data_IF_994149224137
#
_entry.id   IF_994149224137
#
_cell.length_a   1.000
_cell.length_b   1.000
_cell.length_c   1.000
_cell.angle_alpha   90.00
_cell.angle_beta   90.00
_cell.angle_gamma   90.00
#
_symmetry.space_group_name_H-M   'P 1'
#
loop_
_entity.id
_entity.type
_entity.pdbx_description
1 polymer ?
#
# COMPACT_ATOMS: atom_id res chain seq x y z
N UNK A 1 21.12 88.80 24.62
CA UNK A 1 20.78 87.44 25.84
C UNK A 1 20.19 87.07 25.96
N UNK A 2 18.45 87.48 25.48
CA UNK A 2 17.12 86.90 25.42
C UNK A 2 16.68 86.20 24.15
N UNK A 3 17.14 86.61 22.89
CA UNK A 3 16.99 85.76 21.67
C UNK A 3 17.45 84.31 21.66
N UNK A 4 18.81 84.71 22.33
CA UNK A 4 19.40 82.93 21.99
C UNK A 4 18.60 82.02 22.84
N UNK A 5 18.13 82.45 24.29
CA UNK A 5 18.08 81.33 24.97
C UNK A 5 16.48 81.34 24.70
N UNK A 6 15.44 82.19 24.36
CA UNK A 6 14.39 81.76 23.17
C UNK A 6 14.70 80.82 22.45
N UNK A 7 15.79 80.59 21.35
CA UNK A 7 15.82 80.06 20.28
C UNK A 7 16.35 78.31 21.29
N UNK A 8 17.12 78.57 22.15
CA UNK A 8 17.73 77.21 22.12
C UNK A 8 16.03 76.31 23.50
N UNK A 9 15.44 76.94 24.05
CA UNK A 9 14.53 76.74 24.65
C UNK A 9 13.32 76.04 23.86
N UNK A 10 12.99 76.72 22.59
CA UNK A 10 12.21 76.47 21.55
C UNK A 10 12.71 75.22 20.82
N UNK A 11 14.10 75.16 20.67
CA UNK A 11 14.61 73.96 19.84
C UNK A 11 14.87 72.61 21.09
N UNK A 12 14.90 72.75 22.30
CA UNK A 12 14.70 71.78 23.54
C UNK A 12 13.04 71.68 23.56
N UNK A 13 11.84 72.13 23.08
CA UNK A 13 10.87 72.03 23.24
C UNK A 13 10.19 71.24 21.91
N UNK A 14 10.90 71.79 21.02
CA UNK A 14 10.81 70.93 19.50
C UNK A 14 11.69 69.51 19.49
N UNK A 15 12.56 69.28 20.26
CA UNK A 15 13.11 67.79 20.67
C UNK A 15 12.53 67.20 22.05
N UNK A 16 11.27 67.70 22.56
CA UNK A 16 10.79 67.03 23.39
C UNK A 16 9.85 66.70 23.10
N UNK A 17 8.85 67.46 22.08
CA UNK A 17 7.77 67.48 21.22
C UNK A 17 7.36 66.58 19.95
N UNK A 18 8.69 66.06 19.94
CA UNK A 18 8.56 64.38 18.96
C UNK A 18 8.26 63.23 19.65
N UNK A 19 6.92 62.66 19.13
CA UNK A 19 6.83 61.87 20.43
C UNK A 19 7.32 60.46 19.66
N UNK A 20 8.20 59.68 20.71
CA UNK A 20 8.86 58.69 20.33
C UNK A 20 8.21 57.47 20.03
N UNK A 21 7.11 57.69 18.76
CA UNK A 21 6.29 56.88 17.95
C UNK A 21 7.10 56.20 16.80
N UNK A 22 8.22 55.10 17.39
CA UNK A 22 8.47 54.65 16.10
C UNK A 22 8.74 53.35 16.93
N UNK A 23 8.43 52.61 17.63
CA UNK A 23 8.41 51.19 18.30
C UNK A 23 6.88 50.48 18.77
N UNK A 24 6.19 50.36 17.96
CA UNK A 24 5.33 49.88 17.17
C UNK A 24 5.98 48.22 17.07
N UNK A 25 7.11 47.43 17.24
CA UNK A 25 6.75 46.31 16.56
C UNK A 25 5.29 45.98 16.87
N UNK A 26 5.27 45.96 14.92
CA UNK A 26 3.46 44.97 14.89
C UNK A 26 4.18 43.87 15.37
N UNK A 27 3.57 42.97 15.89
CA UNK A 27 3.42 41.81 16.32
C UNK A 27 2.77 41.20 15.23
N UNK A 28 3.08 40.92 14.27
CA UNK A 28 2.47 40.22 13.35
C UNK A 28 2.84 39.05 14.44
N UNK A 29 1.35 39.09 14.78
CA UNK A 29 0.54 37.90 15.37
C UNK A 29 0.55 36.62 13.68
N UNK A 30 1.58 35.87 13.73
CA UNK A 30 1.32 34.88 12.39
C UNK A 30 0.36 34.18 13.15
N UNK A 31 -0.82 34.67 12.64
CA UNK A 31 -1.72 34.02 12.44
C UNK A 31 -1.73 32.79 11.43
N UNK A 32 -1.55 31.48 12.02
CA UNK A 32 -0.79 29.94 11.45
C UNK A 32 -1.91 30.28 10.50
N UNK A 33 -1.98 30.81 9.34
CA UNK A 33 -2.83 30.70 8.24
C UNK A 33 -3.06 29.31 8.59
N UNK A 34 -4.37 28.59 9.24
CA UNK A 34 -4.94 27.41 8.74
C UNK A 34 -5.10 27.02 7.84
N UNK A 35 -4.05 26.51 6.70
CA UNK A 35 -4.56 26.05 4.96
C UNK A 35 -5.37 25.32 5.70
N UNK A 36 -6.55 25.37 5.06
CA UNK A 36 -8.09 24.53 5.21
C UNK A 36 -7.30 23.25 4.00
N UNK A 37 -7.22 22.05 4.99
CA UNK A 37 -7.03 20.71 4.02
C UNK A 37 -7.90 20.97 2.87
N UNK A 38 -7.77 20.43 1.56
CA UNK A 38 -8.45 20.37 0.27
C UNK A 38 -8.93 19.11 0.64
N UNK A 39 -10.24 19.07 0.27
CA UNK A 39 -11.32 17.92 0.75
C UNK A 39 -11.50 17.17 -0.98
N UNK A 40 -11.67 16.01 -0.37
CA UNK A 40 -12.64 15.17 -1.55
C UNK A 40 -13.58 15.56 -2.66
N UNK A 41 -14.05 15.37 -3.17
CA UNK A 41 -15.27 15.37 -4.34
C UNK A 41 -16.33 14.71 -3.41
N UNK A 42 -17.43 15.47 -4.09
CA UNK A 42 -18.81 14.48 -2.89
C UNK A 42 -18.41 13.12 -3.90
N UNK A 43 -18.95 11.76 -2.89
CA UNK A 43 -18.83 10.36 -3.79
C UNK A 43 -19.44 10.15 -4.57
N UNK A 44 -20.37 10.74 -4.90
CA UNK A 44 -21.66 10.26 -6.05
C UNK A 44 -21.34 11.31 -7.12
N UNK A 45 -20.12 12.00 -7.00
CA UNK A 45 -19.21 12.77 -8.52
C UNK A 45 -18.28 11.68 -8.63
N UNK A 46 -17.57 10.83 -8.18
CA UNK A 46 -16.57 10.41 -8.15
C UNK A 46 -16.75 8.91 -8.42
N UNK A 47 -18.13 8.58 -8.15
CA UNK A 47 -18.80 7.19 -8.72
C UNK A 47 -18.96 7.47 -9.96
N UNK A 48 -19.67 8.76 -10.23
CA UNK A 48 -20.61 8.96 -11.80
C UNK A 48 -18.87 9.42 -12.76
N UNK A 49 -18.05 9.92 -12.38
CA UNK A 49 -16.69 9.89 -13.27
C UNK A 49 -16.31 8.41 -13.24
N UNK A 50 -16.35 7.68 -12.63
CA UNK A 50 -15.83 5.91 -12.44
C UNK A 50 -16.11 5.22 -13.27
N UNK A 51 -18.11 5.78 -12.82
CA UNK A 51 -19.00 4.38 -13.74
C UNK A 51 -18.51 4.76 -15.36
N UNK A 52 -18.77 6.15 -15.76
CA UNK A 52 -18.15 6.22 -17.33
C UNK A 52 -17.22 5.73 -17.97
N UNK A 53 -16.01 5.47 -16.89
CA UNK A 53 -14.91 4.66 -17.21
C UNK A 53 -15.08 3.55 -17.24
N UNK A 54 -15.27 2.76 -16.39
CA UNK A 54 -15.55 1.56 -15.55
C UNK A 54 -16.44 0.19 -16.76
N UNK A 55 -17.62 1.09 -17.43
CA UNK A 55 -17.96 0.36 -18.26
C UNK A 55 -17.83 -0.74 -18.97
N UNK A 56 -17.66 -2.07 -18.39
CA UNK A 56 -17.26 -3.40 -18.75
C UNK A 56 -16.31 -3.88 -17.86
N UNK A 57 -16.14 -3.36 -17.49
CA UNK A 57 -14.63 -4.08 -16.20
C UNK A 57 -15.21 -4.02 -14.63
N UNK A 58 -16.53 -3.36 -14.27
CA UNK A 58 -16.99 -3.33 -12.59
C UNK A 58 -17.80 -4.32 -12.67
N UNK A 59 -18.28 -5.21 -13.38
CA UNK A 59 -19.55 -6.25 -12.71
C UNK A 59 -18.77 -7.15 -11.88
N UNK A 60 -17.62 -7.46 -12.45
CA UNK A 60 -16.65 -8.67 -11.82
C UNK A 60 -16.49 -8.03 -10.20
N UNK A 61 -16.05 -7.06 -9.91
CA UNK A 61 -15.95 -6.47 -8.22
C UNK A 61 -16.50 -6.51 -7.25
N UNK A 62 -18.05 -6.13 -7.76
CA UNK A 62 -19.05 -5.97 -6.85
C UNK A 62 -19.06 -7.57 -6.02
N UNK A 63 -18.98 -8.76 -6.61
CA UNK A 63 -18.81 -10.26 -5.81
C UNK A 63 -17.81 -9.64 -4.96
N UNK A 64 -16.78 -9.42 -5.16
CA UNK A 64 -15.37 -9.58 -4.46
C UNK A 64 -15.91 -8.56 -3.21
N UNK A 65 -16.28 -7.42 -3.24
CA UNK A 65 -16.70 -6.58 -2.39
C UNK A 65 -17.82 -6.64 -1.27
N UNK A 66 -18.26 -7.70 -1.90
CA UNK A 66 -19.60 -8.53 -1.26
C UNK A 66 -18.98 -9.91 -0.21
N UNK A 67 -17.96 -10.13 -0.64
CA UNK A 67 -17.31 -11.15 0.54
C UNK A 67 -16.97 -10.23 1.27
N UNK A 68 -17.74 -10.24 2.68
CA UNK A 68 -17.83 -10.15 4.03
C UNK A 68 -16.14 -10.00 4.49
N UNK A 69 -15.41 -9.49 5.50
CA UNK A 69 -14.68 -9.63 5.92
C UNK A 69 -14.40 -10.86 6.52
N UNK A 70 -14.23 -11.94 5.59
CA UNK A 70 -13.34 -13.16 5.94
C UNK A 70 -11.99 -13.13 6.65
N UNK A 71 -11.48 -11.90 7.21
CA UNK A 71 -10.39 -11.19 8.21
C UNK A 71 -10.12 -12.32 9.71
N UNK A 72 -10.70 -13.70 9.06
CA UNK A 72 -10.67 -14.62 10.22
C UNK A 72 -10.77 -16.05 9.91
N UNK A 73 -10.58 -16.41 8.48
CA UNK A 73 -9.86 -17.99 7.98
C UNK A 73 -8.38 -17.34 7.89
N UNK A 74 -7.86 -17.73 8.61
CA UNK A 74 -6.27 -18.46 8.28
C UNK A 74 -6.32 -19.04 6.72
N UNK A 75 -6.53 -18.54 6.07
CA UNK A 75 -6.77 -18.86 4.67
C UNK A 75 -5.11 -19.52 4.50
N UNK A 76 -4.84 -20.43 4.44
CA UNK A 76 -3.38 -21.51 3.90
C UNK A 76 -3.54 -22.32 2.61
N UNK A 77 -2.59 -22.86 1.98
CA UNK A 77 -2.76 -23.92 1.14
C UNK A 77 -3.38 -24.75 1.28
N UNK A 78 -4.96 -25.17 1.00
CA UNK A 78 -5.48 -26.32 1.20
C UNK A 78 -5.11 -27.81 1.29
N UNK A 79 -4.47 -28.28 1.95
CA UNK A 79 -3.44 -29.86 2.10
C UNK A 79 -5.13 -30.80 2.05
N UNK A 80 -5.33 -31.12 0.51
CA UNK A 80 -5.61 -32.71 0.01
C UNK A 80 -6.81 -33.52 0.86
N UNK A 81 -7.61 -33.15 1.21
CA UNK A 81 -8.59 -33.38 2.31
C UNK A 81 -9.92 -32.89 2.66
N UNK A 82 -10.84 -32.97 1.25
CA UNK A 82 -11.80 -32.20 2.14
C UNK A 82 -12.58 -32.58 3.18
N UNK A 83 -12.76 -32.05 3.72
CA UNK A 83 -13.61 -32.42 5.17
C UNK A 83 -15.10 -33.27 4.98
N UNK A 84 -15.53 -34.02 5.59
CA UNK A 84 -16.91 -33.81 5.33
C UNK A 84 -18.17 -33.05 5.07
N UNK A 85 -17.67 -31.84 5.76
CA UNK A 85 -18.34 -30.35 6.03
C UNK A 85 -18.12 -29.75 4.75
N UNK A 86 -17.46 -30.26 3.68
CA UNK A 86 -17.39 -29.44 2.08
C UNK A 86 -18.06 -29.52 1.65
N UNK A 87 -18.38 -30.97 1.56
CA UNK A 87 -20.16 -31.29 0.69
C UNK A 87 -20.73 -30.59 0.68
N UNK A 88 -21.24 -30.37 1.28
CA UNK A 88 -22.85 -29.42 2.08
C UNK A 88 -22.82 -27.70 1.29
N UNK A 89 -21.65 -27.48 1.57
CA UNK A 89 -21.66 -25.77 0.88
C UNK A 89 -20.81 -25.46 -0.65
N UNK A 90 -21.23 -25.33 -1.94
CA UNK A 90 -20.75 -25.26 -2.81
C UNK A 90 -19.52 -24.11 -2.43
N UNK A 91 -18.87 -24.73 -2.52
CA UNK A 91 -17.55 -23.84 -2.10
C UNK A 91 -17.27 -22.65 -3.67
N UNK A 92 -16.86 -20.90 -3.15
CA UNK A 92 -16.68 -20.25 -4.56
C UNK A 92 -15.53 -20.39 -5.21
N UNK A 93 -15.71 -20.14 -6.15
CA UNK A 93 -14.19 -20.64 -8.12
C UNK A 93 -12.96 -20.74 -7.38
N UNK A 94 -12.90 -19.31 -6.91
CA UNK A 94 -11.30 -18.96 -6.09
C UNK A 94 -11.10 -20.26 -4.82
N UNK A 95 -11.42 -20.84 -4.04
CA UNK A 95 -11.31 -21.99 -3.66
C UNK A 95 -11.27 -23.60 -4.05
N UNK A 96 -12.13 -23.20 -5.20
CA UNK A 96 -12.20 -24.57 -6.32
C UNK A 96 -10.92 -24.83 -7.03
N UNK A 97 -10.63 -23.56 -7.37
CA UNK A 97 -9.72 -23.70 -8.63
C UNK A 97 -7.95 -24.81 -8.05
N UNK A 98 -7.65 -25.36 -8.58
CA UNK A 98 -6.44 -25.63 -8.67
C UNK A 98 -5.28 -24.75 -8.17
N UNK A 99 -5.23 -23.90 -8.47
CA UNK A 99 -4.60 -22.79 -7.96
C UNK A 99 -5.41 -21.60 -7.15
N UNK A 100 -5.82 -21.98 -5.81
CA UNK A 100 -6.53 -21.54 -4.96
C UNK A 100 -6.05 -20.17 -4.73
N UNK A 101 -6.85 -18.77 -4.61
CA UNK A 101 -6.88 -17.59 -3.87
C UNK A 101 -7.94 -16.94 -3.36
N UNK A 102 -7.09 -15.78 -2.24
CA UNK A 102 -7.66 -15.45 -1.86
C UNK A 102 -8.00 -13.72 -2.13
N UNK A 103 -8.64 -12.89 -1.04
CA UNK A 103 -8.25 -10.75 -1.59
C UNK A 103 -7.82 -10.84 -0.40
N UNK A 104 -6.84 -9.52 -0.52
CA UNK A 104 -6.87 -8.43 0.76
C UNK A 104 -7.37 -7.45 -0.35
N UNK A 105 -7.58 -6.17 0.99
CA UNK A 105 -8.20 -5.08 0.15
C UNK A 105 -7.10 -4.39 0.51
N UNK A 106 -6.81 -3.64 -0.82
CA UNK A 106 -5.97 -2.45 -0.89
C UNK A 106 -6.56 -0.89 -0.38
N UNK A 107 -5.93 -0.53 0.40
CA UNK A 107 -6.39 0.47 0.59
C UNK A 107 -5.86 1.94 0.31
N UNK A 108 -5.80 2.84 0.09
CA UNK A 108 -4.74 4.55 -0.74
C UNK A 108 -6.05 5.60 -0.56
N UNK A 109 -6.09 6.35 0.41
CA UNK A 109 -6.81 7.32 0.24
C UNK A 109 -6.53 8.80 -0.69
N UNK A 110 -5.53 8.40 -1.28
CA UNK A 110 -5.39 9.20 -2.93
C UNK A 110 -5.93 8.85 -4.00
N UNK A 111 -7.38 7.73 -3.96
CA UNK A 111 -7.46 7.31 -5.41
C UNK A 111 -9.29 7.25 -5.07
N UNK A 112 -9.80 7.01 -5.90
CA UNK A 112 -11.31 6.22 -5.86
C UNK A 112 -11.41 5.03 -6.84
N UNK A 113 -11.85 4.25 -7.00
CA UNK A 113 -12.13 3.83 -5.22
C UNK A 113 -10.76 3.22 -4.76
N UNK A 114 -11.26 3.82 -3.24
CA UNK A 114 -10.17 3.67 -1.92
C UNK A 114 -9.56 2.22 -2.04
N UNK A 115 -10.81 1.46 -1.71
CA UNK A 115 -10.52 -0.12 -1.64
C UNK A 115 -10.67 -0.75 -3.39
N UNK A 116 -9.51 -1.32 -3.15
CA UNK A 116 -9.42 -2.46 -4.44
C UNK A 116 -9.22 -3.68 -3.53
N UNK A 117 -9.99 -4.85 -4.35
CA UNK A 117 -9.74 -5.96 -4.00
C UNK A 117 -8.28 -6.30 -4.78
N UNK A 118 -7.59 -7.20 -3.97
CA UNK A 118 -6.15 -8.02 -4.87
C UNK A 118 -5.98 -9.15 -4.53
N UNK A 119 -6.59 -10.23 -5.43
CA UNK A 119 -6.03 -11.43 -5.23
C UNK A 119 -4.37 -12.11 -5.01
N UNK A 120 -4.32 -12.75 -4.06
CA UNK A 120 -2.90 -13.50 -3.77
C UNK A 120 -2.93 -14.78 -3.70
N UNK A 121 -2.33 -15.82 -4.34
CA UNK A 121 -2.86 -17.48 -4.35
C UNK A 121 -2.33 -17.85 -2.99
N UNK A 122 -2.47 -18.72 -2.48
CA UNK A 122 -2.74 -19.64 -1.46
C UNK A 122 -1.46 -20.40 -1.51
N UNK A 123 -1.33 -20.85 -2.64
CA UNK A 123 -0.56 -22.11 -2.96
C UNK A 123 0.88 -21.55 -3.43
N UNK A 124 1.45 -22.31 -3.56
CA UNK A 124 3.09 -21.93 -4.23
C UNK A 124 2.77 -22.96 -5.84
N UNK A 125 2.75 -24.32 -5.47
CA UNK A 125 2.22 -25.46 -6.95
C UNK A 125 0.79 -25.19 -6.84
N UNK A 126 0.75 -25.95 -7.57
CA UNK A 126 -0.85 -26.17 -8.12
C UNK A 126 -1.49 -27.70 -7.77
N UNK A 127 -2.90 -27.67 -6.94
CA UNK A 127 -3.55 -28.72 -6.56
C UNK A 127 -3.36 -29.62 -7.95
N UNK A 128 -2.70 -30.92 -8.67
CA UNK A 128 -2.86 -31.00 -9.19
C UNK A 128 -1.87 -32.58 -9.03
N UNK A 129 -1.24 -32.86 -7.84
CA UNK A 129 -0.46 -33.98 -7.20
C UNK A 129 -1.77 -34.80 -6.50
N UNK A 130 -1.04 -36.26 -6.58
CA UNK A 130 -2.00 -37.08 -5.58
C UNK A 130 -2.65 -36.61 -4.76
N UNK A 131 -4.18 -37.21 -4.16
CA UNK A 131 -5.07 -36.49 -3.32
C UNK A 131 -5.32 -35.07 -3.45
N UNK A 132 -5.21 -34.82 -4.31
CA UNK A 132 -5.46 -32.43 -4.18
C UNK A 132 -3.86 -32.44 -3.88
N UNK A 133 -2.84 -32.83 -3.52
CA UNK A 133 -1.79 -32.08 -3.32
C UNK A 133 -0.53 -31.06 -4.33
N UNK A 134 0.35 -30.88 -3.63
CA UNK A 134 0.64 -29.92 -4.50
C UNK A 134 1.67 -30.66 -5.03
N UNK A 135 1.88 -29.91 -6.28
CA UNK A 135 2.61 -30.19 -7.52
C UNK A 135 4.12 -29.63 -7.66
N UNK A 136 4.98 -30.07 -7.72
CA UNK A 136 6.61 -29.36 -8.07
C UNK A 136 6.92 -28.93 -9.46
N UNK A 137 6.33 -29.11 -9.78
CA UNK A 137 6.33 -29.10 -11.96
C UNK A 137 5.27 -27.78 -12.33
N UNK A 138 4.33 -27.40 -11.51
CA UNK A 138 3.93 -26.35 -11.56
C UNK A 138 3.86 -25.03 -10.57
N UNK A 139 3.63 -23.70 -11.06
CA UNK A 139 3.64 -23.12 -10.03
C UNK A 139 2.48 -22.28 -10.08
N UNK A 140 1.57 -21.90 -9.12
CA UNK A 140 0.00 -20.76 -9.05
C UNK A 140 0.72 -19.45 -9.09
N UNK A 141 0.10 -18.64 -10.44
CA UNK A 141 0.63 -17.30 -10.32
C UNK A 141 -1.01 -16.58 -10.48
N UNK A 142 -0.27 -15.31 -10.28
CA UNK A 142 -1.52 -14.09 -10.00
C UNK A 142 -1.93 -13.90 -11.61
N UNK A 143 -3.01 -13.56 -12.09
CA UNK A 143 -3.58 -12.76 -12.88
C UNK A 143 -3.77 -11.73 -12.76
N UNK A 144 -3.44 -10.87 -14.04
CA UNK A 144 -3.46 -9.50 -14.13
C UNK A 144 -4.57 -8.64 -14.90
N UNK A 145 -5.73 -8.30 -14.35
CA UNK A 145 -6.57 -7.42 -14.93
C UNK A 145 -6.26 -6.08 -15.28
N UNK A 146 -6.19 -5.19 -16.20
CA UNK A 146 -6.19 -3.35 -16.22
C UNK A 146 -7.46 -2.90 -15.47
N UNK A 147 -7.24 -2.01 -14.64
CA UNK A 147 -8.39 -1.79 -13.70
C UNK A 147 -7.79 0.10 -14.19
N UNK A 148 -9.18 0.64 -14.53
CA UNK A 148 -8.74 2.48 -14.31
C UNK A 148 -9.48 2.68 -12.70
N UNK A 149 -8.68 3.60 -12.53
CA UNK A 149 -8.88 4.55 -10.83
C UNK A 149 -8.73 6.23 -11.42
N UNK A 150 -9.54 6.99 -10.49
CA UNK A 150 -9.46 8.04 -10.52
C UNK A 150 -7.75 8.63 -9.04
N UNK A 151 -7.26 9.08 -9.83
CA UNK A 151 -5.86 9.50 -8.90
C UNK A 151 -5.77 10.97 -8.60
N UNK A 152 -6.02 11.24 -7.13
CA UNK A 152 -5.87 12.66 -6.77
C UNK A 152 -4.74 13.39 -7.27
N UNK A 153 -5.15 14.36 -7.96
CA UNK A 153 -4.20 15.36 -8.01
C UNK A 153 -3.43 16.19 -7.28
N UNK A 154 -2.16 17.07 -6.88
CA UNK A 154 -1.60 17.94 -6.54
C UNK A 154 -2.68 19.14 -6.01
N UNK A 155 -3.17 19.36 -7.21
CA UNK A 155 -3.88 20.40 -7.45
C UNK A 155 -5.41 20.37 -6.57
N UNK A 156 -5.69 22.05 -6.12
CA UNK A 156 -6.96 22.33 -5.06
C UNK A 156 -7.85 23.08 -5.81
N UNK A 157 -8.56 22.70 -6.20
CA UNK A 157 -10.11 23.91 -6.97
C UNK A 157 -10.72 24.29 -6.69
N UNK A 158 -10.83 25.41 -5.79
CA UNK A 158 -12.54 25.60 -4.87
C UNK A 158 -12.30 24.89 -3.19
N UNK A 159 -11.20 24.70 -3.35
CA UNK A 159 -10.93 23.86 -1.59
C UNK A 159 -11.21 22.36 -2.38
N UNK A 160 -11.60 21.66 -2.81
CA UNK A 160 -11.54 20.20 -3.73
C UNK A 160 -10.87 19.93 -4.01
N UNK A 161 -9.88 18.87 -3.57
CA UNK A 161 -9.16 18.05 -5.13
C UNK A 161 -9.33 17.64 -6.50
N UNK A 162 -8.77 17.62 -7.56
CA UNK A 162 -8.57 17.42 -8.88
C UNK A 162 -8.38 15.82 -8.90
N UNK A 163 -8.89 15.53 -9.75
CA UNK A 163 -8.44 13.69 -10.21
C UNK A 163 -8.20 13.80 -11.33
N UNK A 164 -7.59 12.64 -12.14
CA UNK A 164 -6.98 12.11 -13.21
C UNK A 164 -7.37 10.75 -12.97
N UNK A 165 -7.97 10.06 -14.56
CA UNK A 165 -7.92 8.37 -14.50
C UNK A 165 -6.42 8.23 -15.21
N UNK A 166 -6.36 7.36 -14.33
CA UNK A 166 -5.09 5.83 -14.67
C UNK A 166 -5.62 4.40 -14.72
N UNK A 167 -4.45 3.60 -15.42
CA UNK A 167 -5.13 2.31 -15.42
C UNK A 167 -4.29 1.90 -14.71
N UNK A 168 -4.17 1.23 -13.56
CA UNK A 168 -3.47 0.18 -12.74
C UNK A 168 -3.56 -0.97 -12.96
N UNK A 169 -2.66 -2.08 -12.67
CA UNK A 169 -3.30 -3.53 -12.91
C UNK A 169 -3.35 -4.17 -11.57
N UNK A 170 -4.43 -4.74 -11.14
CA UNK A 170 -5.29 -5.51 -10.17
C UNK A 170 -4.68 -7.31 -10.42
N UNK A 171 -4.66 -7.84 -9.29
CA UNK A 171 -4.60 -9.01 -9.76
C UNK A 171 -5.84 -9.60 -9.37
N UNK A 172 -6.66 -10.74 -10.19
CA UNK A 172 -8.35 -11.08 -10.41
C UNK A 172 -8.49 -12.08 -9.68
N UNK A 173 -6.88 -12.91 -10.13
CA UNK A 173 -7.09 -14.30 -9.52
C UNK A 173 -5.90 -14.90 -9.37
N UNK A 174 -6.03 -16.30 -9.88
CA UNK A 174 -4.48 -17.19 -9.90
C UNK A 174 -4.76 -18.22 -10.99
N UNK A 175 -4.06 -18.81 -11.32
CA UNK A 175 -3.93 -19.58 -12.67
C UNK A 175 -2.38 -20.72 -12.33
N UNK A 176 -2.98 -21.43 -12.89
CA UNK A 176 -1.68 -22.57 -12.79
C UNK A 176 -0.91 -22.37 -14.04
N UNK A 177 0.57 -22.40 -13.91
CA UNK A 177 1.57 -22.83 -14.88
C UNK A 177 2.66 -23.43 -14.66
N UNK A 178 3.43 -24.32 -15.37
CA UNK A 178 4.57 -25.26 -15.83
C UNK A 178 5.67 -23.81 -15.18
N UNK A 179 6.23 -25.11 -14.31
CA UNK A 179 7.72 -24.43 -13.99
C UNK A 179 8.79 -24.14 -15.18
N UNK A 180 9.40 -23.22 -15.40
CA UNK A 180 10.63 -23.40 -16.08
C UNK A 180 11.54 -23.83 -15.69
N UNK A 181 12.58 -23.72 -16.74
CA UNK A 181 14.14 -24.78 -16.23
C UNK A 181 14.54 -23.63 -15.09
N UNK A 182 14.80 -22.32 -16.09
CA UNK A 182 15.48 -21.17 -15.38
C UNK A 182 15.27 -21.06 -13.74
N UNK A 183 14.08 -21.44 -13.65
CA UNK A 183 13.37 -20.65 -12.40
C UNK A 183 13.81 -22.24 -10.80
N UNK A 184 13.97 -23.36 -11.59
CA UNK A 184 14.48 -24.79 -10.83
C UNK A 184 15.74 -24.25 -10.02
N UNK A 185 16.54 -23.84 -10.92
CA UNK A 185 18.11 -23.74 -10.39
C UNK A 185 18.43 -22.64 -9.07
N UNK A 186 17.57 -21.89 -9.37
CA UNK A 186 17.39 -20.68 -8.62
C UNK A 186 16.50 -20.97 -7.22
N UNK A 187 15.63 -22.03 -7.38
CA UNK A 187 15.19 -22.40 -5.81
C UNK A 187 15.89 -23.88 -5.09
N UNK A 188 17.12 -24.47 -6.04
CA UNK A 188 17.93 -24.97 -5.52
C UNK A 188 19.34 -24.25 -4.45
N UNK A 189 19.40 -23.32 -5.59
CA UNK A 189 20.83 -22.44 -4.68
C UNK A 189 20.64 -21.91 -2.84
N UNK A 190 19.21 -21.86 -3.15
CA UNK A 190 18.64 -21.23 -1.77
C UNK A 190 18.50 -22.45 -0.76
N UNK A 191 18.46 -23.16 -0.67
CA UNK A 191 18.01 -24.45 0.12
C UNK A 191 19.52 -24.62 0.77
N UNK A 192 20.87 -24.46 0.02
CA UNK A 192 22.55 -24.79 0.11
C UNK A 192 23.40 -23.84 1.32
N UNK A 193 22.41 -22.84 1.81
CA UNK A 193 23.15 -21.82 2.77
C UNK A 193 22.44 -21.85 4.35
N UNK A 194 22.78 -23.22 4.54
CA UNK A 194 22.53 -23.42 6.33
C UNK A 194 23.33 -24.26 6.84
N UNK A 195 24.15 -24.42 7.41
CA UNK A 195 24.93 -25.47 8.09
C UNK A 195 26.37 -25.63 7.71
N UNK A 196 27.44 -25.07 8.42
CA UNK A 196 28.62 -25.81 8.77
C UNK A 196 29.56 -24.62 9.52
N UNK A 197 29.79 -24.80 10.78
CA UNK A 197 30.51 -23.74 11.77
C UNK A 197 31.89 -24.54 11.68
N UNK A 198 33.12 -24.42 11.78
CA UNK A 198 33.94 -25.30 12.07
C UNK A 198 34.10 -25.95 13.02
N UNK A 199 34.64 -27.11 13.17
CA UNK A 199 35.36 -27.86 14.14
C UNK A 199 36.90 -27.94 14.33
N UNK A 200 37.26 -27.17 15.44
CA UNK A 200 38.39 -27.17 15.70
C UNK A 200 39.15 -28.68 16.32
N UNK A 201 40.13 -28.99 15.52
CA UNK A 201 40.73 -30.25 15.51
C UNK A 201 42.07 -30.32 16.80
N UNK A 202 41.86 -31.01 17.77
CA UNK A 202 42.87 -31.50 18.35
C UNK A 202 43.64 -32.35 18.34
N UNK A 203 44.83 -32.71 18.32
CA UNK A 203 45.70 -33.75 17.62
C UNK A 203 46.34 -34.15 19.33
N UNK A 204 46.06 -35.28 19.66
CA UNK A 204 46.48 -35.92 20.94
C UNK A 204 47.60 -37.02 20.65
N UNK A 205 48.72 -36.97 21.17
CA UNK A 205 49.97 -37.89 20.87
C UNK A 205 50.06 -39.81 21.29
N UNK A 206 51.03 -39.88 20.57
CA UNK A 206 51.53 -41.08 20.49
C UNK A 206 52.89 -41.55 20.62
N UNK A 207 53.61 -41.61 21.59
CA UNK A 207 55.48 -41.79 21.93
C UNK A 207 55.42 -42.86 22.10
N UNK A 208 56.13 -44.16 21.13
CA UNK A 208 56.37 -45.10 21.87
C UNK A 208 57.70 -45.66 21.26
N UNK A 209 58.96 -45.61 22.40
CA UNK A 209 60.71 -46.22 22.03
C UNK A 209 60.00 -47.67 21.54
N UNK A 210 60.94 -48.15 20.78
CA UNK A 210 62.41 -48.69 20.68
C UNK A 210 63.68 -48.64 19.82
#
# INVERSE_FOLDING_TARGET
>A
MRCRICVLILLLLLLVLVPAWLAETARVRKKTTRTRPCLDLPEEILEQMFGRLSVGVMSAFHHALQLEPRDKLNLTCPTATPSPADTKTRLPVNLRSISPWAYRISYDPNRYPRYIPEAYCLCKGCLVGPHGGQSQQYRSAPVFAPSVILRRTGSCVGGRHSYTEIYVSVAVGCTCVPLMEKERDGQSSNKSVEGGKPKTRQMFSTGKKS
#
